data_IF_700331247226
#
_entry.id   IF_700331247226
#
_cell.length_a   1.000
_cell.length_b   1.000
_cell.length_c   1.000
_cell.angle_alpha   90.00
_cell.angle_beta   90.00
_cell.angle_gamma   90.00
#
_symmetry.space_group_name_H-M   'P 1'
#
loop_
_entity.id
_entity.type
_entity.pdbx_description
1 polymer ?
#
# COMPACT_ATOMS: atom_id res chain seq x y z
N UNK A 1 3.09 14.08 17.23
CA UNK A 1 1.81 14.47 18.58
C UNK A 1 1.26 15.39 18.06
N UNK A 2 -0.09 16.22 17.13
CA UNK A 2 -0.71 17.03 16.86
C UNK A 2 -0.87 18.27 17.82
N UNK A 3 -0.16 19.59 17.81
CA UNK A 3 -0.41 20.41 18.76
C UNK A 3 -2.81 20.90 18.30
N UNK A 4 -3.05 20.47 19.40
CA UNK A 4 -4.63 20.84 19.63
C UNK A 4 -5.01 22.22 19.13
N UNK A 5 -4.13 23.30 18.69
CA UNK A 5 -4.08 24.47 18.52
C UNK A 5 -3.83 24.91 16.90
N UNK A 6 -2.73 24.39 16.24
CA UNK A 6 -2.39 24.26 14.90
C UNK A 6 -3.48 24.22 13.97
N UNK A 7 -4.58 24.94 13.96
CA UNK A 7 -5.50 24.80 12.66
C UNK A 7 -5.39 24.75 10.99
N UNK A 8 -3.41 25.41 10.68
CA UNK A 8 -3.33 25.17 9.56
C UNK A 8 -2.32 24.07 9.31
N UNK A 9 -1.95 23.14 10.28
CA UNK A 9 -1.42 22.08 10.15
C UNK A 9 -2.41 20.55 9.34
N UNK A 10 -1.62 20.26 8.34
CA UNK A 10 -2.61 19.08 7.69
C UNK A 10 -1.83 17.97 7.58
N UNK A 11 -1.67 17.14 8.50
CA UNK A 11 -0.70 16.13 8.98
C UNK A 11 -0.80 15.02 8.15
N UNK A 12 0.21 14.21 8.04
CA UNK A 12 0.38 13.05 6.41
C UNK A 12 -0.39 11.80 7.45
N UNK A 13 -0.37 11.83 8.81
CA UNK A 13 -0.90 10.66 9.46
C UNK A 13 -2.66 10.81 9.71
N UNK A 14 -3.04 11.65 9.84
CA UNK A 14 -4.63 11.88 9.98
C UNK A 14 -4.74 11.52 8.75
N UNK A 15 -4.87 12.47 7.61
CA UNK A 15 -5.04 12.43 5.89
C UNK A 15 -4.51 10.98 5.73
N UNK A 16 -3.94 10.42 6.07
CA UNK A 16 -3.53 9.55 5.36
C UNK A 16 -4.99 8.07 5.98
N UNK A 17 -4.81 7.98 7.77
CA UNK A 17 -6.05 7.50 7.85
C UNK A 17 -7.46 7.47 7.63
N UNK A 18 -7.64 8.86 7.33
CA UNK A 18 -9.16 9.67 6.64
C UNK A 18 -8.86 8.49 5.51
N UNK A 19 -8.08 8.28 4.51
CA UNK A 19 -8.28 7.90 3.40
C UNK A 19 -8.38 5.96 3.83
N UNK A 20 -7.82 5.73 4.08
CA UNK A 20 -7.35 3.92 4.36
C UNK A 20 -9.03 3.61 5.37
N UNK A 21 -8.84 4.30 6.51
CA UNK A 21 -10.52 3.72 7.12
C UNK A 21 -11.76 4.31 6.66
N UNK A 22 -11.76 4.70 5.11
CA UNK A 22 -12.84 5.26 4.64
C UNK A 22 -14.03 6.40 5.20
N UNK A 23 -13.38 7.25 5.72
CA UNK A 23 -14.15 8.08 6.34
C UNK A 23 -14.02 9.40 5.64
N UNK A 24 -13.34 9.65 4.31
CA UNK A 24 -13.52 9.84 3.06
C UNK A 24 -12.97 8.90 1.96
N UNK A 25 -14.11 8.80 1.13
CA UNK A 25 -14.11 7.77 0.17
C UNK A 25 -14.71 7.97 -1.32
N UNK A 26 -13.80 7.48 -2.33
CA UNK A 26 -13.91 7.96 -3.42
C UNK A 26 -15.77 7.62 -4.16
N UNK A 27 -16.19 8.38 -4.80
CA UNK A 27 -17.35 8.39 -5.24
C UNK A 27 -18.46 9.42 -4.13
N UNK A 28 -18.24 9.62 -3.23
CA UNK A 28 -18.48 10.30 -1.91
C UNK A 28 -17.78 11.77 -1.83
N UNK A 29 -18.90 12.56 -1.17
CA UNK A 29 -18.19 13.76 -0.76
C UNK A 29 -17.81 15.08 -1.46
N UNK A 30 -17.97 15.17 -2.77
CA UNK A 30 -17.30 16.14 -3.52
C UNK A 30 -15.74 16.14 -3.48
N UNK A 31 -15.41 14.69 -4.14
CA UNK A 31 -14.56 14.20 -4.12
C UNK A 31 -13.22 14.55 -2.95
N UNK A 32 -13.95 14.81 -2.04
CA UNK A 32 -12.63 14.61 -0.89
C UNK A 32 -12.00 14.28 -0.59
N UNK A 33 -11.87 12.27 -1.04
CA UNK A 33 -10.62 11.57 -1.30
C UNK A 33 -9.61 11.85 -2.37
N UNK A 34 -10.00 12.24 -3.72
CA UNK A 34 -9.33 12.28 -4.42
C UNK A 34 -8.68 13.63 -3.80
N UNK A 35 -9.15 14.68 -3.54
CA UNK A 35 -8.03 15.98 -2.94
C UNK A 35 -7.06 15.58 -1.32
N UNK A 36 -7.69 14.94 -0.69
CA UNK A 36 -6.68 14.32 0.55
C UNK A 36 -5.67 13.70 -0.15
N UNK A 37 -6.06 12.54 -0.90
CA UNK A 37 -4.89 12.28 -1.83
C UNK A 37 -3.90 12.68 -3.08
N UNK A 38 -4.33 13.80 -2.93
CA UNK A 38 -3.45 14.89 -3.94
C UNK A 38 -2.51 16.04 -3.44
N UNK A 39 -3.26 16.06 -1.71
CA UNK A 39 -2.33 16.65 -0.69
C UNK A 39 -1.65 15.92 0.03
N UNK A 40 -1.76 14.66 0.13
CA UNK A 40 -0.50 13.74 0.39
C UNK A 40 0.57 13.30 -0.53
N UNK A 41 0.37 13.34 -1.97
CA UNK A 41 1.00 13.22 -2.43
C UNK A 41 1.71 14.49 -3.21
N UNK A 42 1.55 15.80 -2.97
CA UNK A 42 2.12 16.89 -2.68
C UNK A 42 3.49 16.67 -2.12
N UNK A 43 3.20 16.10 -0.77
CA UNK A 43 4.63 16.19 0.04
C UNK A 43 5.52 14.91 -0.45
N UNK A 44 5.19 14.27 -1.68
CA UNK A 44 6.72 13.61 -1.77
C UNK A 44 7.89 14.17 -2.33
N UNK A 45 8.92 13.34 -1.94
CA UNK A 45 10.43 13.53 -2.53
C UNK A 45 11.01 12.42 -2.97
N UNK A 46 11.91 12.48 -3.56
CA UNK A 46 12.92 11.74 -4.07
C UNK A 46 12.89 10.56 -3.22
N UNK A 47 13.06 10.53 -1.68
CA UNK A 47 13.48 9.21 -0.75
C UNK A 47 12.10 9.55 0.07
N UNK A 48 10.80 10.06 0.07
CA UNK A 48 10.23 9.61 1.20
C UNK A 48 9.29 11.02 0.90
N UNK A 49 7.84 11.05 1.69
CA UNK A 49 7.07 12.15 2.01
C UNK A 49 7.44 12.69 2.92
N UNK A 50 7.33 14.52 3.04
CA UNK A 50 7.99 15.61 3.67
C UNK A 50 6.64 15.40 4.79
N UNK A 51 6.83 14.90 6.08
CA UNK A 51 5.92 15.01 7.41
C UNK A 51 5.57 16.33 7.98
N UNK A 52 4.64 17.21 7.72
CA UNK A 52 4.35 18.86 8.52
C UNK A 52 4.05 18.12 9.77
N UNK A 53 3.83 17.48 10.66
CA UNK A 53 3.44 16.61 11.78
C UNK A 53 5.17 16.83 12.36
N UNK A 54 5.91 15.88 11.81
CA UNK A 54 7.11 15.58 12.00
C UNK A 54 8.33 15.74 11.24
N UNK A 55 8.49 17.61 11.05
CA UNK A 55 9.29 18.06 9.94
C UNK A 55 11.07 17.78 9.82
N UNK A 56 11.35 17.47 8.85
CA UNK A 56 12.51 16.59 8.30
C UNK A 56 12.95 15.47 8.71
N UNK A 57 11.42 14.83 9.26
CA UNK A 57 11.49 13.24 9.14
C UNK A 57 10.90 12.50 8.29
N UNK A 58 11.53 11.09 7.58
CA UNK A 58 10.53 10.25 6.45
C UNK A 58 10.20 9.26 7.49
N UNK A 59 9.19 8.83 7.67
CA UNK A 59 8.34 7.95 8.44
C UNK A 59 7.90 6.71 7.51
N UNK A 60 8.02 5.76 7.47
CA UNK A 60 7.93 4.54 6.71
C UNK A 60 6.71 3.96 7.50
N UNK A 61 6.58 4.28 8.66
CA UNK A 61 5.46 3.97 9.35
C UNK A 61 4.14 4.04 9.04
N UNK A 62 4.35 5.69 9.16
CA UNK A 62 2.61 6.47 8.76
C UNK A 62 2.41 6.47 6.91
N UNK A 63 3.88 6.45 6.39
CA UNK A 63 4.00 5.97 5.14
C UNK A 63 3.18 4.54 4.49
N UNK A 64 3.05 3.54 5.12
CA UNK A 64 2.75 2.43 5.02
C UNK A 64 1.21 2.56 5.40
N UNK A 65 0.53 3.48 5.95
CA UNK A 65 -1.12 3.84 6.34
C UNK A 65 -1.30 4.50 4.58
N UNK A 66 -0.40 5.58 4.31
CA UNK A 66 -0.46 6.34 3.01
C UNK A 66 -0.56 5.12 1.94
N UNK A 67 -0.12 4.23 1.85
CA UNK A 67 -0.10 3.23 0.50
C UNK A 67 -1.32 2.92 1.14
N UNK A 68 -2.03 2.12 1.48
CA UNK A 68 -3.31 1.64 1.82
C UNK A 68 -4.76 3.13 1.42
N UNK A 69 -4.33 4.18 1.82
CA UNK A 69 -4.94 5.07 1.57
C UNK A 69 -4.92 5.86 0.22
N UNK A 70 -3.99 5.74 -0.45
CA UNK A 70 -3.45 5.76 -2.06
C UNK A 70 -4.51 4.32 -2.87
N UNK A 71 -4.28 3.37 -2.47
CA UNK A 71 -5.03 2.09 -3.26
C UNK A 71 -6.33 2.22 -2.77
N UNK A 72 -6.92 2.80 -1.70
CA UNK A 72 -8.84 2.84 -1.44
C UNK A 72 -8.92 4.05 -2.38
N UNK A 73 -8.08 5.03 -2.42
CA UNK A 73 -8.73 6.04 -3.33
C UNK A 73 -8.68 6.12 -4.86
N UNK A 74 -8.34 4.92 -4.98
CA UNK A 74 -8.15 4.64 -6.52
C UNK A 74 -7.20 4.84 -6.76
N UNK A 75 -6.05 5.27 -6.32
CA UNK A 75 -4.69 5.59 -6.95
C UNK A 75 -3.43 5.06 -6.63
N UNK A 76 -3.30 3.59 -7.63
CA UNK A 76 -2.09 2.88 -7.13
C UNK A 76 -0.86 3.40 -8.04
N UNK A 77 -1.04 4.18 -9.28
CA UNK A 77 0.27 5.09 -8.81
C UNK A 77 0.84 5.69 -8.15
N UNK A 78 -0.06 6.33 -6.73
CA UNK A 78 0.64 7.00 -5.87
C UNK A 78 1.13 5.73 -5.13
N UNK A 79 0.75 5.09 -4.72
CA UNK A 79 0.93 3.57 -3.58
C UNK A 79 2.42 3.24 -4.47
N UNK A 80 2.83 3.31 -5.76
CA UNK A 80 4.08 2.35 -6.26
C UNK A 80 4.88 3.73 -6.33
N UNK A 81 4.39 4.91 -6.65
CA UNK A 81 5.33 5.91 -6.64
C UNK A 81 6.21 6.07 -4.89
N UNK A 82 4.64 5.92 -4.40
CA UNK A 82 5.62 6.40 -2.68
C UNK A 82 6.44 4.87 -2.22
N UNK A 83 5.84 3.58 -2.80
CA UNK A 83 6.88 2.42 -2.45
C UNK A 83 8.16 2.76 -3.11
N UNK A 84 8.62 3.24 -4.34
CA UNK A 84 9.57 3.26 -4.29
C UNK A 84 10.36 4.88 -4.17
N UNK A 85 9.84 5.56 -3.86
CA UNK A 85 10.27 6.86 -3.33
C UNK A 85 11.31 6.09 -1.56
N UNK A 86 10.89 5.39 -1.19
CA UNK A 86 11.06 5.18 0.54
C UNK A 86 11.66 3.77 0.89
N UNK A 87 11.14 2.99 0.06
CA UNK A 87 11.76 1.68 -0.13
C UNK A 87 12.47 1.19 -1.09
N UNK A 88 12.15 1.52 -2.03
CA UNK A 88 13.05 1.33 -3.21
C UNK A 88 14.27 2.23 -3.26
N UNK A 89 14.40 3.39 -2.82
CA UNK A 89 15.68 4.40 -2.44
C UNK A 89 16.44 3.04 -1.24
N UNK A 90 15.99 3.01 -0.30
CA UNK A 90 16.03 2.13 1.09
C UNK A 90 17.20 1.11 0.22
N UNK A 91 16.62 0.29 -0.20
CA UNK A 91 16.97 -1.01 -0.86
C UNK A 91 18.02 -0.67 -1.95
N UNK A 92 17.76 0.54 -2.26
CA UNK A 92 18.92 0.95 -3.63
C UNK A 92 20.36 1.74 -2.70
N UNK A 93 20.33 2.64 -1.19
CA UNK A 93 20.92 2.97 -0.73
C UNK A 93 22.16 2.14 -0.60
N UNK A 94 23.57 2.94 -0.61
CA UNK A 94 24.68 2.55 -0.12
C UNK A 94 24.75 1.68 1.43
N UNK A 95 23.52 2.46 2.23
CA UNK A 95 23.96 2.20 4.12
C UNK A 95 22.56 1.43 4.12
N UNK A 96 21.80 0.98 2.93
CA UNK A 96 20.73 0.15 3.55
C UNK A 96 20.52 -0.79 3.83
N UNK A 97 20.27 -1.83 3.98
CA UNK A 97 20.55 -3.72 4.17
C UNK A 97 20.04 -4.37 3.53
N UNK A 98 19.49 -4.02 1.98
CA UNK A 98 18.75 -4.96 0.63
C UNK A 98 17.96 -5.79 1.47
N UNK A 99 17.92 -5.99 2.69
CA UNK A 99 16.84 -7.02 3.06
C UNK A 99 15.88 -7.27 4.92
N UNK A 100 16.00 -5.89 4.67
CA UNK A 100 14.92 -5.02 6.01
C UNK A 100 14.29 -4.11 5.79
N UNK A 101 13.39 -3.36 6.43
CA UNK A 101 12.97 -2.28 6.60
C UNK A 101 13.32 -1.42 7.78
N UNK A 102 13.64 0.15 7.09
CA UNK A 102 14.37 1.09 8.49
C UNK A 102 13.16 1.62 9.02
N UNK A 103 13.36 1.41 10.48
CA UNK A 103 12.40 2.22 11.38
C UNK A 103 11.73 3.95 10.80
N UNK A 104 13.24 4.76 10.35
CA UNK A 104 13.02 6.13 9.84
C UNK A 104 14.03 6.55 9.52
N UNK A 105 14.20 7.78 8.87
CA UNK A 105 15.39 8.19 8.36
C UNK A 105 15.09 10.01 8.50
N UNK A 106 16.33 11.29 7.93
CA UNK A 106 16.06 12.07 7.95
C UNK A 106 15.77 12.58 6.44
N UNK A 107 15.32 13.50 5.96
CA UNK A 107 14.81 14.05 4.65
C UNK A 107 15.76 14.28 4.09
N UNK A 108 17.34 15.09 4.61
CA UNK A 108 18.45 14.85 3.58
C UNK A 108 18.92 13.79 3.12
N UNK A 109 18.43 12.49 3.77
CA UNK A 109 19.03 11.11 3.64
C UNK A 109 20.07 10.66 4.65
N UNK A 110 19.91 11.22 5.53
CA UNK A 110 20.62 11.12 6.80
C UNK A 110 20.04 9.60 7.46
N UNK A 111 20.96 9.07 8.27
CA UNK A 111 20.51 8.01 8.94
C UNK A 111 19.94 9.03 10.88
N UNK A 112 19.18 9.14 10.74
CA UNK A 112 18.04 9.55 12.10
C UNK A 112 16.95 9.74 11.93
N UNK A 113 16.30 9.92 13.14
CA UNK A 113 14.96 9.30 13.06
C UNK A 113 14.55 10.34 14.55
N UNK A 114 13.47 11.15 14.74
CA UNK A 114 12.35 11.42 15.88
C UNK A 114 13.71 11.37 17.04
N UNK A 115 14.92 12.09 16.83
CA UNK A 115 16.06 12.39 17.90
C UNK A 115 15.75 13.55 18.75
N UNK A 116 15.04 14.56 18.76
CA UNK A 116 14.94 15.86 18.88
C UNK A 116 13.45 15.49 19.49
N UNK A 117 12.81 14.22 19.13
CA UNK A 117 11.18 14.04 19.85
C UNK A 117 10.54 12.28 19.92
N UNK A 118 12.12 12.02 21.39
CA UNK A 118 11.62 10.90 21.76
C UNK A 118 12.62 10.37 22.05
N UNK A 119 13.76 10.62 21.84
CA UNK A 119 14.81 9.84 21.69
C UNK A 119 15.65 11.17 22.63
N UNK A 120 15.29 11.92 23.39
CA UNK A 120 16.79 13.06 24.26
C UNK A 120 17.56 13.70 23.44
N UNK A 121 17.40 13.71 22.39
CA UNK A 121 18.43 14.59 21.07
C UNK A 121 19.51 13.40 21.08
N UNK A 122 19.10 12.12 20.86
CA UNK A 122 19.94 10.75 20.86
C UNK A 122 19.93 10.47 19.29
N UNK A 123 20.72 10.47 18.24
CA UNK A 123 20.02 9.81 17.13
C UNK A 123 20.51 8.64 16.69
N UNK A 124 21.54 7.79 17.44
CA UNK A 124 22.29 6.66 17.90
C UNK A 124 21.33 5.51 17.78
N UNK A 125 20.28 5.71 17.81
CA UNK A 125 18.97 4.25 18.15
C UNK A 125 18.45 3.99 16.91
N UNK A 126 18.79 4.12 15.63
CA UNK A 126 17.23 4.39 14.83
C UNK A 126 17.51 2.44 14.22
N UNK A 127 16.63 2.13 14.23
CA UNK A 127 16.70 0.85 13.56
C UNK A 127 16.93 0.66 12.45
N UNK A 128 17.41 -0.21 11.47
CA UNK A 128 17.75 -0.52 10.27
C UNK A 128 16.80 -1.72 10.15
N UNK A 129 15.56 -2.53 11.24
CA UNK A 129 14.99 -3.92 11.06
C UNK A 129 14.08 -3.53 11.63
N UNK A 130 13.20 -2.60 11.45
CA UNK A 130 12.10 -2.51 12.20
C UNK A 130 10.75 -2.51 11.20
N UNK A 131 9.66 -3.73 12.04
CA UNK A 131 8.39 -4.11 11.54
C UNK A 131 7.08 -3.22 11.06
N UNK A 132 7.35 -1.91 11.66
CA UNK A 132 6.14 -0.98 11.27
C UNK A 132 6.27 -0.71 10.00
N UNK A 133 7.57 -0.59 9.13
CA UNK A 133 7.94 -0.22 7.93
C UNK A 133 7.45 -1.46 6.98
N UNK A 134 7.18 -2.28 7.07
CA UNK A 134 6.79 -3.45 6.43
C UNK A 134 5.61 -3.41 5.41
N UNK A 135 4.79 -1.77 5.53
CA UNK A 135 3.87 -1.72 4.55
C UNK A 135 3.77 -2.06 3.22
N UNK A 136 4.57 -2.56 2.67
CA UNK A 136 4.79 -2.78 1.40
C UNK A 136 4.15 -4.70 1.35
N UNK A 137 4.52 -5.02 2.24
CA UNK A 137 4.19 -6.55 2.15
C UNK A 137 2.59 -6.95 2.47
N UNK A 138 1.79 -6.27 2.98
CA UNK A 138 0.17 -6.54 3.05
C UNK A 138 -0.58 -5.74 1.69
N UNK A 139 0.36 -4.99 1.34
CA UNK A 139 -0.57 -3.58 0.56
C UNK A 139 0.04 -3.88 -0.88
N UNK A 140 0.77 -4.46 -1.49
CA UNK A 140 1.12 -5.42 -2.90
C UNK A 140 -0.03 -6.83 -2.92
N UNK A 141 0.24 -7.44 -1.75
CA UNK A 141 -0.71 -8.62 -1.51
C UNK A 141 -2.69 -8.61 -1.50
N UNK A 142 -2.98 -7.32 -0.98
CA UNK A 142 -4.50 -7.32 -0.15
C UNK A 142 -4.69 -5.98 -1.55
N UNK A 143 -4.16 -5.13 -2.17
CA UNK A 143 -4.42 -3.43 -2.62
C UNK A 143 -3.98 -3.64 -4.42
N UNK A 144 -2.57 -4.06 -4.06
CA UNK A 144 -2.19 -4.33 -5.74
C UNK A 144 -2.57 -5.58 -6.27
N UNK A 145 -2.37 -6.46 -5.73
CA UNK A 145 -2.87 -7.84 -6.71
C UNK A 145 -4.20 -8.20 -6.28
N UNK A 146 -5.27 -7.54 -4.88
CA UNK A 146 -5.97 -7.05 -4.78
C UNK A 146 -6.77 -8.76 -3.59
N UNK A 147 -6.03 -9.89 -3.69
CA UNK A 147 -6.14 -10.89 -2.57
C UNK A 147 -6.35 -10.49 -1.30
N UNK A 148 -8.01 -10.90 -1.17
CA UNK A 148 -7.96 -10.73 0.70
C UNK A 148 -9.29 -11.67 0.79
N UNK A 149 -9.17 -11.63 1.80
CA UNK A 149 -9.96 -12.73 2.59
C UNK A 149 -11.36 -11.77 3.45
N UNK A 150 -12.53 -12.40 3.22
CA UNK A 150 -13.53 -11.71 3.57
C UNK A 150 -14.61 -12.47 4.86
N UNK A 151 -14.30 -13.37 4.78
CA UNK A 151 -14.76 -14.57 5.61
C UNK A 151 -13.65 -14.93 6.72
N UNK A 152 -13.73 -15.73 8.11
CA UNK A 152 -12.29 -16.37 8.38
C UNK A 152 -12.16 -17.48 8.18
N UNK A 153 -10.96 -17.68 8.26
CA UNK A 153 -10.05 -18.48 7.51
C UNK A 153 -9.64 -18.04 6.02
N UNK A 154 -10.47 -17.56 5.60
CA UNK A 154 -10.52 -17.07 3.94
C UNK A 154 -11.75 -18.56 3.09
N UNK A 155 -12.78 -18.27 4.21
CA UNK A 155 -13.91 -19.54 3.81
C UNK A 155 -14.53 -18.34 2.16
N UNK A 156 -14.49 -17.43 2.42
CA UNK A 156 -14.91 -16.37 1.46
C UNK A 156 -13.74 -15.38 0.89
N UNK A 157 -13.16 -15.11 -0.16
CA UNK A 157 -12.34 -14.33 -0.66
C UNK A 157 -12.70 -13.58 -1.70
N UNK A 158 -12.07 -12.16 -1.71
CA UNK A 158 -11.63 -11.45 -3.31
C UNK A 158 -10.63 -11.38 -4.11
N UNK A 159 -10.58 -11.27 -4.91
CA UNK A 159 -9.79 -10.94 -6.33
C UNK A 159 -9.98 -10.07 -7.08
N UNK A 160 -9.41 -8.71 -6.56
CA UNK A 160 -9.18 -7.32 -7.31
C UNK A 160 -8.67 -6.41 -7.75
N UNK A 161 -7.85 -6.68 -8.21
CA UNK A 161 -6.35 -6.20 -9.40
C UNK A 161 -6.58 -4.82 -9.04
N UNK A 162 -6.02 -3.87 -8.58
CA UNK A 162 -6.06 -2.41 -8.69
C UNK A 162 -5.52 -1.85 -9.82
N UNK A 163 -4.65 -2.22 -10.67
CA UNK A 163 -4.29 -1.55 -12.28
C UNK A 163 -3.69 -2.62 -13.25
N UNK A 164 -3.80 -2.39 -14.26
CA UNK A 164 -3.18 -2.95 -15.27
C UNK A 164 -2.95 -2.05 -16.35
N UNK A 165 -2.49 -1.33 -15.64
CA UNK A 165 -1.72 0.22 -16.33
C UNK A 165 -0.30 0.32 -15.72
N UNK A 166 -0.09 0.34 -14.61
CA UNK A 166 1.14 0.38 -13.99
C UNK A 166 2.07 -0.74 -13.97
N UNK A 167 1.61 -1.82 -13.90
CA UNK A 167 2.46 -2.99 -14.02
C UNK A 167 1.70 -4.19 -14.83
N UNK A 168 2.77 -4.89 -15.74
CA UNK A 168 2.18 -5.65 -16.97
C UNK A 168 1.68 -7.19 -16.30
N UNK A 169 2.29 -7.07 -14.74
CA UNK A 169 2.09 -8.36 -13.98
C UNK A 169 2.32 -8.25 -12.75
N UNK A 170 1.89 -9.04 -12.25
CA UNK A 170 1.64 -9.57 -10.35
C UNK A 170 1.31 -10.40 -10.12
N UNK A 171 2.06 -11.35 -8.81
CA UNK A 171 0.88 -11.82 -8.61
C UNK A 171 1.27 -11.84 -6.92
N UNK A 172 0.38 -12.78 -6.27
CA UNK A 172 1.05 -12.50 -4.50
C UNK A 172 -0.30 -13.97 -4.08
N UNK A 173 0.22 -14.04 -2.36
CA UNK A 173 -0.08 -15.27 -1.79
C UNK A 173 0.02 -14.97 -0.48
N UNK A 174 -0.38 -16.35 0.18
CA UNK A 174 -0.49 -16.75 2.12
C UNK A 174 -1.17 -17.64 2.15
N UNK A 175 -1.15 -18.57 3.09
CA UNK A 175 -1.96 -19.22 3.71
C UNK A 175 -2.68 -18.98 4.96
N UNK A 176 -3.47 -19.80 5.00
CA UNK A 176 -4.15 -20.37 6.14
C UNK A 176 -4.52 -21.22 6.57
N UNK A 177 -5.01 -21.45 7.25
CA UNK A 177 -5.33 -23.24 7.65
C UNK A 177 -6.16 -23.98 6.79
N UNK A 178 -6.55 -23.13 5.91
CA UNK A 178 -7.21 -24.18 5.04
C UNK A 178 -6.64 -24.19 3.45
N UNK A 179 -5.44 -23.54 3.36
CA UNK A 179 -4.66 -24.07 2.44
C UNK A 179 -3.94 -22.24 2.10
N UNK A 180 -3.07 -23.01 0.54
CA UNK A 180 -2.84 -21.65 0.21
C UNK A 180 -3.34 -20.76 -0.81
N UNK A 181 -3.75 -19.59 -0.41
CA UNK A 181 -4.17 -19.15 -1.46
C UNK A 181 -3.16 -17.93 -2.59
N UNK A 182 -2.76 -17.63 -3.65
CA UNK A 182 -2.51 -17.13 -4.87
C UNK A 182 -3.04 -16.72 -5.72
N UNK A 183 -2.81 -15.98 -6.49
CA UNK A 183 -3.64 -14.77 -7.29
C UNK A 183 -2.44 -14.12 -7.56
N UNK A 184 -2.75 -13.83 -9.59
CA UNK A 184 -2.05 -12.41 -10.03
C UNK A 184 -2.70 -12.49 -11.48
N UNK A 185 -1.88 -11.56 -11.94
CA UNK A 185 -2.65 -11.17 -13.55
C UNK A 185 -1.75 -11.05 -14.38
N UNK A 186 -1.83 -11.09 -15.86
CA UNK A 186 -0.62 -10.49 -16.92
C UNK A 186 -1.35 -10.33 -17.87
N UNK A 187 -0.76 -8.95 -17.91
CA UNK A 187 -1.30 -7.84 -19.37
C UNK A 187 -0.20 -8.42 -20.81
N UNK A 188 -0.71 -8.80 -21.61
CA UNK A 188 -0.17 -8.98 -22.66
C UNK A 188 -0.29 -9.22 -24.28
N UNK A 189 -0.17 -8.55 -25.01
CA UNK A 189 -1.04 -8.05 -26.36
C UNK A 189 -2.65 -7.35 -26.35
N UNK A 190 -2.67 -6.87 -25.65
CA UNK A 190 -4.59 -6.23 -25.02
C UNK A 190 -4.79 -6.81 -24.61
N UNK A 191 -4.32 -8.27 -23.93
CA UNK A 191 -4.88 -9.25 -22.89
C UNK A 191 -4.80 -9.05 -21.72
N UNK A 192 -5.66 -9.24 -21.26
CA UNK A 192 -5.57 -9.50 -19.50
C UNK A 192 -5.95 -10.85 -19.17
N UNK A 193 -4.76 -11.53 -18.75
CA UNK A 193 -5.30 -13.04 -18.00
C UNK A 193 -5.24 -13.02 -16.76
N UNK A 194 -6.00 -13.15 -16.03
CA UNK A 194 -5.92 -13.46 -14.26
C UNK A 194 -5.87 -15.30 -14.08
N UNK A 195 -5.55 -15.00 -13.13
CA UNK A 195 -5.19 -16.74 -12.36
C UNK A 195 -5.43 -16.98 -10.50
N UNK A 196 -5.67 -17.93 -10.67
CA UNK A 196 -5.99 -18.01 -8.54
C UNK A 196 -5.70 -19.66 -8.90
N UNK A 197 -5.09 -19.97 -7.77
CA UNK A 197 -5.02 -21.31 -6.68
C UNK A 197 -5.44 -20.89 -5.80
N UNK A 198 -6.74 -21.39 -4.64
CA UNK A 198 -6.97 -21.03 -3.62
C UNK A 198 -7.48 -22.42 -3.29
N UNK A 199 -8.06 -22.88 -1.79
CA UNK A 199 -8.42 -24.30 -1.40
C UNK A 199 -9.57 -24.34 -2.16
N UNK A 200 -9.61 -25.37 -2.37
CA UNK A 200 -11.35 -25.74 -2.60
C UNK A 200 -12.07 -26.07 -1.53
N UNK A 201 -13.45 -25.66 -1.46
CA UNK A 201 -14.41 -25.56 -0.30
C UNK A 201 -14.29 -24.54 -0.18
N UNK A 202 -13.92 -23.15 -0.76
CA UNK A 202 -13.57 -21.87 -0.56
C UNK A 202 -15.17 -20.90 -1.63
N UNK A 203 -15.29 -20.30 -1.53
CA UNK A 203 -15.93 -19.34 -2.42
C UNK A 203 -15.47 -17.90 -2.70
N UNK A 204 -15.40 -17.16 -3.75
CA UNK A 204 -14.31 -16.07 -4.57
C UNK A 204 -15.39 -15.19 -5.12
N UNK A 205 -15.01 -13.85 -5.71
CA UNK A 205 -15.23 -12.92 -6.18
C UNK A 205 -14.36 -12.55 -6.58
N UNK A 206 -14.13 -12.38 -8.35
CA UNK A 206 -13.25 -11.80 -9.18
C UNK A 206 -13.74 -10.68 -9.23
N UNK A 207 -12.85 -9.16 -9.08
CA UNK A 207 -13.76 -8.11 -9.51
C UNK A 207 -12.37 -7.49 -10.70
N UNK A 208 -12.79 -7.18 -11.82
CA UNK A 208 -11.90 -6.96 -12.50
C UNK A 208 -12.42 -5.40 -12.90
N UNK A 209 -11.38 -3.90 -12.88
CA UNK A 209 -11.79 -2.61 -13.03
C UNK A 209 -12.16 -2.53 -15.29
N UNK A 210 -13.11 -2.21 -14.89
CA UNK A 210 -14.11 -1.92 -15.96
C UNK A 210 -14.98 -3.17 -16.92
N UNK A 211 -14.95 -4.24 -15.83
CA UNK A 211 -16.10 -5.65 -15.81
C UNK A 211 -16.72 -6.11 -14.86
N UNK A 212 -17.58 -6.95 -15.18
CA UNK A 212 -18.92 -7.19 -14.28
C UNK A 212 -17.78 -8.52 -13.68
N UNK A 213 -18.43 -8.29 -11.99
CA UNK A 213 -17.74 -9.22 -11.24
C UNK A 213 -18.25 -10.21 -11.86
N UNK A 214 -17.37 -11.55 -10.92
CA UNK A 214 -17.77 -12.91 -11.18
C UNK A 214 -17.58 -13.80 -10.21
N UNK A 215 -18.67 -14.18 -9.28
CA UNK A 215 -18.43 -15.73 -8.75
C UNK A 215 -17.83 -17.02 -9.07
N UNK A 216 -16.63 -17.34 -8.28
CA UNK A 216 -15.84 -18.33 -8.45
C UNK A 216 -16.12 -19.30 -7.43
N UNK A 217 -15.68 -20.51 -7.58
CA UNK A 217 -15.37 -21.59 -6.38
C UNK A 217 -13.84 -21.67 -6.13
N UNK A 218 -13.72 -21.96 -4.81
CA UNK A 218 -12.11 -22.32 -4.86
C UNK A 218 -11.71 -23.59 -5.61
N UNK A 219 -10.30 -23.63 -5.68
CA UNK A 219 -9.63 -24.74 -6.58
C UNK A 219 -8.58 -23.41 -7.71
N UNK A 220 -8.23 -23.87 -8.88
CA UNK A 220 -7.31 -23.91 -9.51
C UNK A 220 -8.38 -22.63 -10.63
N UNK A 221 -8.08 -21.61 -10.70
CA UNK A 221 -8.93 -21.02 -12.03
C UNK A 221 -8.17 -19.95 -12.84
N UNK A 222 -8.66 -19.15 -14.43
CA UNK A 222 -8.35 -18.36 -15.13
C UNK A 222 -9.31 -18.02 -15.57
N UNK A 223 -8.97 -16.90 -16.44
CA UNK A 223 -9.80 -16.01 -17.14
C UNK A 223 -9.50 -15.13 -17.22
N UNK A 224 -9.68 -15.02 -19.30
CA UNK A 224 -9.19 -13.65 -19.72
C UNK A 224 -9.86 -13.14 -20.22
N UNK A 225 -9.59 -11.73 -20.47
CA UNK A 225 -10.10 -10.55 -21.17
C UNK A 225 -9.46 -9.74 -21.90
N UNK A 226 -10.42 -9.15 -22.74
CA UNK A 226 -9.68 -8.20 -24.28
C UNK A 226 -9.33 -6.75 -23.09
N UNK A 227 -8.16 -6.32 -22.96
CA UNK A 227 -8.32 -4.73 -22.74
C UNK A 227 -7.80 -4.12 -24.14
N UNK A 228 -9.04 -3.17 -24.00
CA UNK A 228 -9.47 -2.16 -25.51
C UNK A 228 -9.20 -2.77 -26.86
#
# INVERSE_FOLDING_TARGET
MDEPNNRTMYPQDANSMALAFGVVSPGHDDNKADRVSDYLASNLTPIGPSCPELPNNISPFISSIELEGHFKAGRPDRSLALMRSIWGWYLDHPNGTASTTPEGYLLDGTWGYRGDRGYRNDPSYVSHAHGWSSGPTSTLTEYLVGLTVTKPLGRTWEFKPATFSELSEAEAGFTTSLGKFSAGFKVSGGRLTVRWDVPEGTEGIVSLPGFPFERVQGGKGTMTKRLW
#
